data_IF_950031657568
#
_entry.id   IF_950031657568
#
_cell.length_a   1.000
_cell.length_b   1.000
_cell.length_c   1.000
_cell.angle_alpha   90.00
_cell.angle_beta   90.00
_cell.angle_gamma   90.00
#
_symmetry.space_group_name_H-M   'P 1'
#
loop_
_entity.id
_entity.type
_entity.pdbx_description
1 polymer ?
#
# COMPACT_ATOMS: atom_id res chain seq x y z
N UNK A 1 -5.42 4.35 -22.40
CA UNK A 1 -4.87 4.73 -21.31
C UNK A 1 -4.88 6.25 -21.24
N UNK A 2 -5.83 7.14 -20.40
CA UNK A 2 -5.71 8.17 -20.64
C UNK A 2 -4.91 8.43 -19.47
N UNK A 3 -3.93 9.10 -19.81
CA UNK A 3 -2.50 9.78 -18.95
C UNK A 3 -3.36 10.78 -17.95
N UNK A 4 -3.34 10.91 -16.65
CA UNK A 4 -4.46 11.21 -15.91
C UNK A 4 -3.64 12.15 -14.80
N UNK A 5 -3.56 13.36 -16.28
CA UNK A 5 -2.87 14.80 -16.01
C UNK A 5 -3.87 15.86 -15.38
N UNK A 6 -4.82 15.11 -14.96
CA UNK A 6 -6.19 16.35 -14.76
C UNK A 6 -7.00 16.13 -13.34
N UNK A 7 -5.64 15.22 -13.16
CA UNK A 7 -6.40 14.68 -10.88
C UNK A 7 -6.13 15.99 -10.22
N UNK A 8 -7.16 16.75 -9.64
CA UNK A 8 -6.33 17.40 -8.75
C UNK A 8 -6.07 17.15 -7.47
N UNK A 9 -4.53 17.32 -7.30
CA UNK A 9 -3.51 16.51 -6.33
C UNK A 9 -3.95 17.04 -4.67
N UNK A 10 -3.89 15.97 -3.75
CA UNK A 10 -3.78 16.65 -2.30
C UNK A 10 -3.07 17.15 -1.51
N UNK A 11 -3.00 17.79 -0.67
CA UNK A 11 -2.15 18.51 -0.53
C UNK A 11 -1.87 18.04 1.43
N UNK A 12 -0.76 18.02 1.78
CA UNK A 12 -0.67 18.17 3.18
C UNK A 12 -0.35 19.24 4.07
N UNK A 13 -0.63 19.08 5.43
CA UNK A 13 -1.13 20.42 5.95
C UNK A 13 0.37 21.42 5.94
N UNK A 14 1.41 21.25 5.81
CA UNK A 14 2.43 21.52 5.76
C UNK A 14 3.22 22.40 3.95
N UNK A 15 1.86 22.29 3.07
CA UNK A 15 2.06 22.61 1.62
C UNK A 15 2.56 23.81 1.79
N UNK A 16 1.89 24.65 2.69
CA UNK A 16 2.03 26.43 2.22
C UNK A 16 3.38 26.34 2.65
N UNK A 17 4.00 26.02 3.26
CA UNK A 17 5.67 26.18 4.34
C UNK A 17 6.61 25.69 3.05
N UNK A 18 6.09 24.13 2.52
CA UNK A 18 6.96 23.79 1.37
C UNK A 18 7.24 24.65 0.26
N UNK A 19 6.21 25.78 -0.30
CA UNK A 19 6.17 26.24 -0.72
C UNK A 19 6.84 27.72 -1.04
N UNK A 20 7.02 28.12 0.15
CA UNK A 20 7.74 29.41 1.23
C UNK A 20 9.17 29.09 0.78
N UNK A 21 9.34 27.90 1.48
CA UNK A 21 10.87 27.38 1.35
C UNK A 21 11.43 26.95 0.30
N UNK A 22 10.25 26.99 -1.15
CA UNK A 22 10.97 26.95 -2.23
C UNK A 22 11.29 25.50 -2.81
N UNK A 23 10.71 24.53 -2.24
CA UNK A 23 10.69 23.26 -2.52
C UNK A 23 9.78 23.10 -4.05
N UNK A 24 10.72 22.24 -4.62
CA UNK A 24 10.53 21.85 -5.82
C UNK A 24 9.35 20.61 -5.90
N UNK A 25 8.33 20.98 -5.85
CA UNK A 25 7.10 19.78 -5.71
C UNK A 25 7.00 18.78 -6.80
N UNK A 26 6.38 18.04 -6.28
CA UNK A 26 6.23 17.28 -7.16
C UNK A 26 4.99 15.97 -6.90
N UNK A 27 4.10 15.26 -8.21
CA UNK A 27 3.04 14.47 -7.83
C UNK A 27 3.21 12.92 -7.58
N UNK A 28 3.23 12.54 -6.23
CA UNK A 28 3.04 11.09 -5.69
C UNK A 28 1.82 10.57 -5.04
N UNK A 29 1.76 9.51 -5.35
CA UNK A 29 0.63 9.07 -4.41
C UNK A 29 -0.68 10.06 -4.31
N UNK A 30 -1.12 10.37 -5.82
CA UNK A 30 -2.10 11.34 -5.93
C UNK A 30 -2.09 12.68 -4.72
N UNK A 31 -0.59 13.21 -3.93
CA UNK A 31 -0.77 14.18 -3.55
C UNK A 31 0.84 15.02 -4.27
N UNK A 32 0.23 16.77 -3.85
CA UNK A 32 1.37 17.25 -4.10
C UNK A 32 2.67 17.54 -3.08
N UNK A 33 3.53 16.66 -3.20
CA UNK A 33 4.63 16.50 -2.12
C UNK A 33 5.88 17.34 -2.44
N UNK A 34 7.22 17.57 -1.34
CA UNK A 34 8.35 18.51 -1.65
C UNK A 34 9.12 17.33 -2.27
N UNK A 35 10.00 17.66 -3.83
CA UNK A 35 10.60 16.71 -3.61
C UNK A 35 12.49 17.18 -3.36
N UNK A 36 12.64 18.30 -3.59
CA UNK A 36 13.54 18.68 -2.93
C UNK A 36 13.48 20.24 -2.66
N UNK A 37 14.41 20.69 -1.64
CA UNK A 37 14.81 22.09 -1.55
C UNK A 37 16.24 22.79 -1.94
N UNK A 38 16.82 22.10 -2.03
CA UNK A 38 18.06 22.53 -3.02
C UNK A 38 18.94 21.18 -4.10
N UNK A 39 19.04 20.19 -3.23
CA UNK A 39 19.56 19.10 -4.21
C UNK A 39 19.36 17.82 -3.85
N UNK A 40 18.95 16.91 -4.84
CA UNK A 40 18.51 15.21 -4.15
C UNK A 40 19.80 14.96 -3.25
N UNK A 41 21.17 15.20 -4.04
CA UNK A 41 22.30 14.32 -3.44
C UNK A 41 22.57 15.19 -2.31
N UNK A 42 22.54 16.57 -2.09
CA UNK A 42 22.90 17.05 -0.88
C UNK A 42 22.53 17.06 0.35
N UNK A 43 21.03 17.01 0.32
CA UNK A 43 19.89 16.61 1.02
C UNK A 43 20.33 15.40 1.88
N UNK A 44 20.34 14.38 0.70
CA UNK A 44 20.92 13.06 1.39
C UNK A 44 22.23 13.24 2.37
N UNK A 45 22.84 13.80 2.11
CA UNK A 45 24.74 13.48 2.82
C UNK A 45 24.05 14.46 3.93
N UNK A 46 23.22 15.57 4.08
CA UNK A 46 22.80 16.09 5.11
C UNK A 46 22.00 15.24 5.79
N UNK A 47 21.28 14.63 5.59
CA UNK A 47 20.52 13.72 6.37
C UNK A 47 21.62 12.83 7.11
N UNK A 48 22.90 11.85 6.31
CA UNK A 48 23.81 11.05 6.61
C UNK A 48 24.76 11.66 7.76
N UNK A 49 24.55 13.01 7.63
CA UNK A 49 25.71 13.64 8.00
C UNK A 49 25.39 14.33 9.70
N UNK A 50 23.99 14.95 9.25
CA UNK A 50 23.80 15.65 10.65
C UNK A 50 22.26 15.35 10.61
N UNK A 51 21.28 15.85 10.34
CA UNK A 51 19.57 15.56 11.06
C UNK A 51 18.72 16.44 9.93
N UNK A 52 18.01 15.72 9.49
CA UNK A 52 16.68 16.11 8.60
C UNK A 52 15.42 15.60 9.06
N UNK A 53 14.64 16.78 8.20
CA UNK A 53 12.88 16.58 8.51
C UNK A 53 12.25 16.32 7.17
N UNK A 54 11.68 15.43 7.65
CA UNK A 54 10.34 14.70 6.16
C UNK A 54 9.21 15.00 6.80
N UNK A 55 8.34 15.62 5.43
CA UNK A 55 6.89 15.46 5.21
C UNK A 55 6.04 14.39 5.33
N UNK A 56 6.15 13.32 5.82
CA UNK A 56 5.44 11.94 5.99
C UNK A 56 3.76 11.66 6.17
N UNK A 57 3.49 13.33 6.10
CA UNK A 57 2.02 13.10 6.13
C UNK A 57 0.58 12.64 5.32
N UNK A 58 1.46 12.30 4.22
CA UNK A 58 0.61 11.74 3.52
C UNK A 58 0.75 10.22 3.43
N UNK A 59 1.29 9.89 4.62
CA UNK A 59 1.17 8.37 4.75
C UNK A 59 -0.20 8.07 5.76
N UNK A 60 -1.44 7.27 5.15
CA UNK A 60 -2.12 6.84 5.87
C UNK A 60 -2.14 5.94 7.20
N UNK A 61 -2.72 6.73 8.53
CA UNK A 61 -2.86 5.92 9.41
C UNK A 61 -3.81 5.53 9.75
N UNK A 62 -4.58 4.66 10.68
CA UNK A 62 -5.75 3.89 11.23
C UNK A 62 -5.23 3.91 13.25
N UNK A 63 -6.61 3.87 13.38
CA UNK A 63 -6.60 3.28 14.71
C UNK A 63 -7.50 2.79 14.95
N UNK A 64 -7.46 0.79 15.05
CA UNK A 64 -8.13 -0.05 15.60
C UNK A 64 -8.62 -0.26 16.68
N UNK A 65 -9.94 -0.16 17.28
CA UNK A 65 -10.92 -0.27 18.01
C UNK A 65 -11.67 -0.95 18.20
N UNK A 66 -12.23 -1.55 19.55
CA UNK A 66 -13.29 -2.83 19.52
C UNK A 66 -12.70 -3.98 20.51
N UNK A 67 -13.29 -5.34 20.64
CA UNK A 67 -12.92 -6.17 21.56
C UNK A 67 -12.05 -7.17 20.81
N UNK A 68 -10.75 -7.87 21.63
CA UNK A 68 -9.93 -8.66 21.23
C UNK A 68 -8.96 -8.01 19.54
N UNK A 69 -9.28 -6.89 19.42
CA UNK A 69 -8.16 -6.04 18.33
C UNK A 69 -7.13 -6.75 17.36
N UNK A 70 -6.28 -6.67 18.69
CA UNK A 70 -5.00 -7.40 18.39
C UNK A 70 -4.67 -9.34 17.89
N UNK A 71 -5.78 -10.08 18.54
CA UNK A 71 -5.63 -11.22 18.41
C UNK A 71 -6.78 -11.17 16.77
N UNK A 72 -7.49 -10.22 16.49
CA UNK A 72 -8.10 -10.35 14.80
C UNK A 72 -7.10 -9.93 13.88
N UNK A 73 -6.55 -8.72 14.59
CA UNK A 73 -5.46 -8.35 13.29
C UNK A 73 -4.40 -8.95 12.99
N UNK A 74 -3.75 -9.87 14.10
CA UNK A 74 -2.95 -11.07 13.93
C UNK A 74 -3.72 -11.91 12.79
N UNK A 75 -4.62 -11.76 12.53
CA UNK A 75 -5.18 -13.11 11.39
C UNK A 75 -5.02 -12.39 9.95
N UNK A 76 -4.42 -11.43 10.04
CA UNK A 76 -4.26 -10.85 9.01
C UNK A 76 -2.93 -10.04 8.44
N UNK A 77 -2.12 -10.70 9.46
CA UNK A 77 -0.96 -10.83 9.59
C UNK A 77 0.48 -11.31 10.02
N UNK A 78 1.64 -11.13 9.63
CA UNK A 78 2.11 -12.54 10.13
C UNK A 78 3.67 -11.61 11.14
N UNK A 79 2.68 -11.40 12.90
CA UNK A 79 3.17 -10.80 13.55
C UNK A 79 2.24 -10.91 15.03
N UNK A 80 3.07 -10.84 15.74
CA UNK A 80 2.64 -11.11 17.60
C UNK A 80 2.35 -9.53 17.87
N UNK A 81 1.39 -9.08 17.69
CA UNK A 81 0.72 -8.15 18.73
C UNK A 81 0.39 -7.94 19.93
N UNK A 82 -0.24 -9.01 20.51
CA UNK A 82 -0.61 -9.71 21.77
C UNK A 82 0.40 -9.88 22.87
N UNK A 83 1.54 -10.11 22.37
CA UNK A 83 3.08 -9.91 23.05
C UNK A 83 3.81 -8.77 22.93
N UNK A 84 3.20 -7.71 22.38
CA UNK A 84 3.30 -6.41 22.00
C UNK A 84 3.35 -5.45 23.65
N UNK A 85 4.29 -5.04 24.23
CA UNK A 85 3.82 -4.22 25.69
C UNK A 85 2.99 -3.15 25.42
N UNK A 86 2.41 -1.92 26.15
CA UNK A 86 2.42 -0.83 25.96
C UNK A 86 3.43 0.30 25.51
N UNK A 87 3.50 1.10 24.88
CA UNK A 87 4.16 2.09 24.06
C UNK A 87 5.22 1.55 23.07
N UNK A 88 5.33 -0.18 22.90
CA UNK A 88 6.36 -0.67 22.03
C UNK A 88 5.91 -0.84 20.65
N UNK A 89 6.11 -0.97 19.16
CA UNK A 89 6.29 -1.50 18.28
C UNK A 89 6.81 -2.20 17.98
N UNK A 90 5.93 -2.76 16.42
CA UNK A 90 6.96 -3.71 15.81
C UNK A 90 6.24 -3.36 14.22
N UNK A 91 7.18 -3.63 13.05
CA UNK A 91 6.89 -3.90 11.54
C UNK A 91 5.98 -5.14 11.27
N UNK A 92 5.47 -5.48 10.79
CA UNK A 92 4.68 -6.35 9.94
C UNK A 92 3.89 -5.73 8.43
N UNK A 93 3.72 -7.16 8.08
CA UNK A 93 2.79 -7.18 6.51
C UNK A 93 1.57 -7.56 6.97
N UNK A 94 0.68 -6.82 6.27
CA UNK A 94 -0.83 -7.20 6.14
C UNK A 94 -0.29 -8.10 4.69
N UNK A 95 -1.29 -9.45 5.43
CA UNK A 95 -1.25 -10.82 4.36
C UNK A 95 -2.71 -10.43 3.40
N UNK A 96 -2.45 -11.10 2.48
CA UNK A 96 -3.70 -11.33 1.35
C UNK A 96 -4.15 -12.63 1.87
N UNK A 97 -4.71 -13.10 0.76
CA UNK A 97 -5.85 -14.68 1.43
C UNK A 97 -5.06 -15.76 0.90
N UNK A 98 -3.19 -15.17 -0.01
CA UNK A 98 -2.68 -16.41 -0.21
C UNK A 98 -1.50 -16.59 0.89
N UNK A 99 -1.54 -15.61 1.67
CA UNK A 99 -0.58 -15.68 2.76
C UNK A 99 0.72 -14.65 2.34
N UNK A 100 0.90 -14.51 0.99
CA UNK A 100 1.56 -13.56 0.48
C UNK A 100 1.63 -12.06 1.19
N UNK A 101 2.64 -11.07 0.52
CA UNK A 101 2.67 -10.08 0.94
C UNK A 101 1.04 -9.33 0.10
N UNK A 102 0.88 -8.24 1.17
CA UNK A 102 -0.75 -7.50 0.59
C UNK A 102 -0.85 -6.74 -0.06
N UNK A 103 1.02 -6.05 -0.45
CA UNK A 103 0.75 -5.07 -1.48
C UNK A 103 1.01 -5.62 -2.90
N UNK A 104 1.19 -7.10 -2.95
CA UNK A 104 1.56 -7.69 -4.16
C UNK A 104 0.63 -8.28 -5.41
N UNK A 105 0.04 -7.47 -6.08
CA UNK A 105 -0.43 -7.02 -7.52
C UNK A 105 0.47 -5.87 -7.93
N UNK A 106 0.86 -5.36 -9.04
CA UNK A 106 1.64 -4.26 -9.46
C UNK A 106 0.73 -3.59 -10.16
N UNK A 107 -0.25 -3.16 -9.34
CA UNK A 107 -1.35 -2.20 -9.68
C UNK A 107 -2.71 -2.39 -8.84
N UNK A 108 -3.40 -1.68 -8.81
CA UNK A 108 -4.90 -1.71 -8.06
C UNK A 108 -5.47 -3.40 -8.22
N UNK A 109 -5.74 -3.46 -6.65
CA UNK A 109 -6.67 -4.82 -6.70
C UNK A 109 -7.92 -4.26 -6.55
N UNK A 110 -9.12 -5.19 -7.78
CA UNK A 110 -10.41 -4.91 -7.42
C UNK A 110 -10.63 -5.98 -7.38
N UNK A 111 -11.98 -6.51 -6.28
CA UNK A 111 -13.08 -7.64 -5.95
C UNK A 111 -14.39 -7.19 -6.97
N UNK A 112 -14.35 -8.56 -7.31
CA UNK A 112 -15.74 -8.69 -7.99
C UNK A 112 -16.66 -10.30 -8.24
N UNK A 113 -17.87 -10.39 -8.44
CA UNK A 113 -18.73 -11.54 -8.07
C UNK A 113 -18.42 -12.26 -9.74
N UNK A 114 -18.59 -13.28 -9.74
CA UNK A 114 -18.34 -13.97 -10.97
C UNK A 114 -19.39 -14.94 -10.34
N UNK A 115 -20.26 -14.98 -11.97
CA UNK A 115 -21.53 -16.62 -11.42
C UNK A 115 -21.09 -17.96 -11.91
N UNK A 116 -21.28 -18.59 -10.76
CA UNK A 116 -20.76 -19.97 -10.16
C UNK A 116 -20.55 -20.87 -11.05
N UNK A 117 -21.04 -20.47 -12.20
CA UNK A 117 -19.81 -21.61 -13.12
C UNK A 117 -18.79 -21.88 -12.83
N UNK A 118 -17.81 -22.98 -12.86
CA UNK A 118 -16.68 -23.03 -12.45
C UNK A 118 -15.51 -22.37 -13.35
N UNK A 119 -15.15 -21.16 -13.48
CA UNK A 119 -13.96 -20.91 -14.18
C UNK A 119 -12.59 -21.60 -14.04
N UNK A 120 -12.85 -22.23 -15.13
CA UNK A 120 -11.38 -23.47 -14.92
C UNK A 120 -10.19 -22.64 -15.73
N UNK A 121 -8.89 -22.96 -15.15
CA UNK A 121 -7.78 -22.14 -15.19
C UNK A 121 -7.71 -22.27 -16.79
N UNK A 122 -7.02 -20.60 -16.98
CA UNK A 122 -7.31 -20.37 -18.42
C UNK A 122 -8.50 -20.17 -19.28
N UNK A 123 -9.72 -20.19 -18.74
CA UNK A 123 -10.73 -19.21 -19.79
C UNK A 123 -10.63 -18.11 -19.44
N UNK A 124 -11.28 -17.67 -20.32
CA UNK A 124 -11.43 -16.04 -21.02
C UNK A 124 -12.51 -15.43 -20.40
N UNK A 125 -12.25 -13.93 -19.48
CA UNK A 125 -12.62 -13.48 -18.68
C UNK A 125 -13.02 -11.92 -19.16
N UNK A 126 -14.02 -11.33 -18.76
CA UNK A 126 -14.21 -10.20 -19.24
C UNK A 126 -14.62 -9.22 -17.98
N UNK A 127 -14.14 -8.18 -17.59
CA UNK A 127 -14.74 -7.35 -17.05
C UNK A 127 -14.77 -5.97 -16.90
N UNK A 128 -16.09 -5.52 -16.32
CA UNK A 128 -16.26 -4.05 -16.61
C UNK A 128 -15.64 -3.60 -15.57
N UNK A 129 -14.72 -2.11 -15.74
CA UNK A 129 -14.17 -1.64 -15.01
C UNK A 129 -14.63 0.12 -16.02
N UNK A 130 -15.58 0.96 -14.61
CA UNK A 130 -15.89 2.37 -14.85
C UNK A 130 -16.67 2.72 -16.44
N UNK A 131 -17.41 1.58 -16.47
CA UNK A 131 -17.67 0.88 -18.17
C UNK A 131 -17.05 0.67 -19.37
N UNK A 132 -15.46 0.61 -19.12
CA UNK A 132 -14.96 -0.08 -20.02
C UNK A 132 -14.60 -1.69 -19.86
N UNK A 133 -14.93 -2.71 -20.76
CA UNK A 133 -14.49 -4.03 -20.99
C UNK A 133 -13.06 -4.44 -21.06
N UNK A 134 -12.59 -5.04 -19.94
CA UNK A 134 -11.12 -5.52 -19.89
C UNK A 134 -11.10 -6.76 -19.99
N UNK A 135 -9.82 -7.56 -21.16
CA UNK A 135 -10.37 -8.63 -21.21
C UNK A 135 -9.22 -9.24 -19.90
N UNK A 136 -8.80 -10.70 -19.44
CA UNK A 136 -8.43 -11.39 -18.40
C UNK A 136 -8.61 -12.75 -18.71
N UNK A 137 -7.79 -13.32 -17.89
CA UNK A 137 -8.30 -15.04 -17.71
C UNK A 137 -7.71 -15.44 -16.76
N UNK A 138 -8.77 -16.77 -16.26
CA UNK A 138 -8.81 -17.44 -14.97
C UNK A 138 -7.58 -18.16 -14.65
N UNK A 139 -6.56 -17.91 -13.91
CA UNK A 139 -5.63 -18.75 -13.36
C UNK A 139 -5.41 -19.72 -12.37
N UNK A 140 -4.48 -20.74 -12.31
CA UNK A 140 -4.73 -21.49 -11.02
C UNK A 140 -3.85 -21.47 -10.16
N UNK A 141 -4.57 -21.22 -9.07
CA UNK A 141 -3.72 -21.25 -7.33
C UNK A 141 -2.63 -21.73 -7.39
N UNK A 142 -1.90 -20.98 -6.99
CA UNK A 142 -0.19 -21.71 -6.75
C UNK A 142 -0.44 -21.53 -4.96
N UNK A 143 -0.90 -22.44 -4.81
CA UNK A 143 -0.95 -23.07 -3.21
C UNK A 143 -0.04 -24.34 -3.15
N UNK A 144 1.16 -24.61 -2.90
CA UNK A 144 1.87 -25.55 -2.34
C UNK A 144 1.09 -26.20 -1.00
N UNK A 145 0.97 -27.78 -1.06
CA UNK A 145 0.83 -28.16 -0.01
C UNK A 145 1.47 -27.78 1.41
N UNK A 146 0.82 -27.39 2.12
CA UNK A 146 0.86 -27.20 3.37
C UNK A 146 2.05 -28.27 4.12
N UNK A 147 3.29 -28.26 4.50
CA UNK A 147 4.70 -29.18 5.25
C UNK A 147 4.84 -28.36 6.51
N UNK A 148 4.37 -28.36 7.76
CA UNK A 148 4.64 -27.77 8.52
C UNK A 148 5.17 -28.84 9.91
N UNK A 149 6.71 -27.98 9.90
CA UNK A 149 7.64 -29.29 10.75
C UNK A 149 7.25 -28.40 11.83
N UNK A 150 6.76 -29.30 12.79
CA UNK A 150 7.02 -28.97 14.56
C UNK A 150 8.16 -29.76 14.94
N UNK A 151 9.12 -29.45 15.98
CA UNK A 151 10.19 -29.93 16.07
C UNK A 151 10.41 -31.50 16.36
#
# INVERSE_FOLDING_TARGET
MTDPQDQELNRTPLYSLHRELGAKMMSFAGYELPLQYESIVAEHLHTRESASLFDVSHMGQAILRGENVAAVFETLIPGDIQGLSAGKTTYTLLTNDRGGYGPTVGGPVAMGYVNLEPAQPGKAVNFLVRGQVLAAKVARLAFVEHRYFRG
#
